data_IF_430888217124
#
_entry.id   IF_430888217124
#
_cell.length_a   1.000
_cell.length_b   1.000
_cell.length_c   1.000
_cell.angle_alpha   90.00
_cell.angle_beta   90.00
_cell.angle_gamma   90.00
#
_symmetry.space_group_name_H-M   'P 1'
#
loop_
_entity.id
_entity.type
_entity.pdbx_description
1 polymer ?
#
# COMPACT_ATOMS: atom_id res chain seq x y z
N UNK A 1 -59.93 39.34 6.76
CA UNK A 1 -59.62 40.31 6.83
C UNK A 1 -58.31 40.90 6.24
N UNK A 2 -57.72 41.53 5.29
CA UNK A 2 -57.04 42.39 4.91
C UNK A 2 -54.80 41.61 4.82
N UNK A 3 -54.22 41.63 3.78
CA UNK A 3 -54.01 42.27 3.13
C UNK A 3 -52.86 42.26 2.53
N UNK A 4 -52.55 41.06 1.06
CA UNK A 4 -52.55 41.53 -0.47
C UNK A 4 -50.92 42.04 -0.45
N UNK A 5 -49.79 41.38 -0.94
CA UNK A 5 -49.24 41.74 -2.20
C UNK A 5 -47.77 43.05 -2.34
N UNK A 6 -46.71 42.18 -2.76
CA UNK A 6 -45.52 42.77 -3.41
C UNK A 6 -43.80 42.16 -3.13
N UNK A 7 -43.55 41.83 -4.00
CA UNK A 7 -42.78 41.85 -5.16
C UNK A 7 -41.97 43.28 -5.21
N UNK A 8 -41.09 42.92 -5.97
CA UNK A 8 -40.03 44.15 -6.40
C UNK A 8 -38.69 43.57 -5.34
N UNK A 9 -37.50 43.21 -5.26
CA UNK A 9 -36.89 43.72 -6.40
C UNK A 9 -35.74 44.14 -5.98
N UNK A 10 -34.39 44.00 -4.98
CA UNK A 10 -33.30 45.06 -5.43
C UNK A 10 -31.95 43.65 -5.06
N UNK A 11 -31.24 43.95 -6.09
CA UNK A 11 -30.06 43.37 -6.15
C UNK A 11 -29.12 43.89 -5.70
N UNK A 12 -27.82 44.05 -5.65
CA UNK A 12 -26.30 44.67 -5.26
C UNK A 12 -26.36 44.96 -3.65
N UNK A 13 -25.06 44.91 -3.41
CA UNK A 13 -23.77 44.19 -3.24
C UNK A 13 -22.60 43.90 -2.26
N UNK A 14 -21.76 42.49 -2.78
CA UNK A 14 -21.02 42.45 -2.29
C UNK A 14 -20.14 43.04 -1.38
N UNK A 15 -19.84 42.22 -0.18
CA UNK A 15 -18.99 42.53 1.13
C UNK A 15 -18.63 41.53 1.79
N UNK A 16 -17.13 40.96 1.40
CA UNK A 16 -16.52 39.69 2.45
C UNK A 16 -16.50 39.95 3.74
N UNK A 17 -16.25 39.14 4.58
CA UNK A 17 -15.17 38.69 5.68
C UNK A 17 -16.16 37.35 6.36
N UNK A 18 -15.19 36.18 6.48
CA UNK A 18 -14.81 35.69 7.23
C UNK A 18 -15.19 35.38 8.78
N UNK A 19 -15.54 34.31 9.19
CA UNK A 19 -15.17 33.71 10.45
C UNK A 19 -15.27 32.33 10.55
N UNK A 20 -14.21 30.80 10.29
CA UNK A 20 -13.94 30.44 11.47
C UNK A 20 -15.31 29.52 11.94
N UNK A 21 -15.14 28.08 11.37
CA UNK A 21 -14.87 26.86 12.47
C UNK A 21 -15.33 25.56 11.89
N UNK A 22 -14.17 24.72 12.36
CA UNK A 22 -14.99 23.15 13.03
C UNK A 22 -14.24 22.62 11.83
N UNK A 23 -13.00 21.52 12.00
CA UNK A 23 -12.83 20.65 11.90
C UNK A 23 -13.71 19.46 11.21
N UNK A 24 -12.87 19.11 10.53
CA UNK A 24 -12.77 17.92 10.06
C UNK A 24 -11.11 17.09 9.79
N UNK A 25 -11.19 16.16 10.82
CA UNK A 25 -9.88 15.49 10.73
C UNK A 25 -9.96 14.61 9.51
N UNK A 26 -8.92 15.34 8.65
CA UNK A 26 -8.52 14.32 7.45
C UNK A 26 -7.16 13.71 8.30
N UNK A 27 -7.15 12.63 8.66
CA UNK A 27 -6.14 12.12 9.18
C UNK A 27 -5.63 11.51 8.02
N UNK A 28 -4.20 12.76 7.38
CA UNK A 28 -3.66 12.23 6.79
C UNK A 28 -2.34 11.17 7.24
N UNK A 29 -2.72 9.80 6.86
CA UNK A 29 -2.20 8.86 6.43
C UNK A 29 -0.89 8.75 5.89
N UNK A 30 -0.10 9.85 6.47
CA UNK A 30 1.40 9.85 5.75
C UNK A 30 2.52 9.94 7.34
N UNK A 31 2.16 9.00 7.53
CA UNK A 31 3.21 7.45 8.23
C UNK A 31 4.48 6.79 7.93
N UNK A 32 3.58 6.66 6.36
CA UNK A 32 4.40 5.53 5.44
C UNK A 32 5.56 5.86 5.21
N UNK A 33 5.50 7.27 4.12
CA UNK A 33 7.10 7.61 3.27
C UNK A 33 8.38 7.86 4.43
N UNK A 34 8.40 8.02 5.46
CA UNK A 34 9.21 9.02 6.49
C UNK A 34 9.85 7.51 6.58
N UNK A 35 10.63 6.63 6.09
CA UNK A 35 11.16 5.62 6.99
C UNK A 35 11.45 4.37 5.86
N UNK A 36 10.65 4.57 4.54
CA UNK A 36 10.68 3.16 3.44
C UNK A 36 12.76 3.42 3.49
N UNK A 37 13.12 2.18 2.93
CA UNK A 37 14.61 1.81 2.66
C UNK A 37 14.26 0.70 1.75
N UNK A 38 15.71 0.71 0.83
CA UNK A 38 16.53 -0.49 0.55
C UNK A 38 16.30 -1.54 0.92
N UNK A 39 15.51 -3.07 0.82
CA UNK A 39 15.42 -4.09 1.85
C UNK A 39 16.75 -4.31 2.06
N UNK A 40 17.56 -4.76 0.91
CA UNK A 40 19.09 -5.18 1.40
C UNK A 40 20.09 -4.15 0.29
N UNK A 41 21.39 -4.47 0.69
CA UNK A 41 22.43 -3.62 -0.56
C UNK A 41 22.16 -4.45 -2.19
N UNK A 42 22.20 -3.29 -2.99
CA UNK A 42 22.18 -3.41 -4.43
C UNK A 42 22.81 -5.04 -4.89
N UNK A 43 22.37 -5.98 -5.83
CA UNK A 43 23.33 -7.05 -5.75
C UNK A 43 22.88 -7.93 -5.03
N UNK A 44 22.48 -7.62 -3.88
CA UNK A 44 22.33 -8.62 -2.70
C UNK A 44 20.34 -9.02 -2.87
N UNK A 45 19.62 -8.59 -3.74
CA UNK A 45 18.48 -9.21 -3.67
C UNK A 45 18.34 -9.84 -4.95
N UNK A 46 18.80 -11.33 -4.86
CA UNK A 46 17.97 -12.39 -5.98
C UNK A 46 16.55 -12.02 -6.13
N UNK A 47 15.79 -12.37 -7.60
CA UNK A 47 14.50 -12.93 -7.90
C UNK A 47 14.38 -13.37 -8.66
N UNK A 48 13.48 -13.88 -8.14
CA UNK A 48 12.68 -15.71 -9.29
C UNK A 48 10.64 -15.33 -9.24
N UNK A 49 11.20 -14.02 -10.36
CA UNK A 49 9.42 -13.72 -10.58
C UNK A 49 9.03 -14.50 -12.14
N UNK A 50 7.86 -14.89 -11.74
CA UNK A 50 6.74 -15.56 -12.71
C UNK A 50 6.85 -14.77 -14.05
N UNK A 51 6.44 -15.48 -15.31
CA UNK A 51 6.48 -14.01 -16.36
C UNK A 51 4.86 -13.50 -16.23
N UNK A 52 3.94 -13.71 -15.43
CA UNK A 52 2.63 -13.57 -15.47
C UNK A 52 2.73 -12.15 -14.27
N UNK A 53 4.04 -11.59 -13.14
CA UNK A 53 4.25 -10.85 -12.72
C UNK A 53 5.40 -10.10 -13.01
N UNK A 54 5.19 -8.43 -12.93
CA UNK A 54 5.98 -7.49 -12.47
C UNK A 54 6.23 -7.26 -10.94
N UNK A 55 7.34 -7.16 -10.43
CA UNK A 55 7.52 -6.46 -9.56
C UNK A 55 7.86 -4.32 -9.70
N UNK A 56 6.73 -3.99 -9.24
CA UNK A 56 6.39 -2.66 -9.39
C UNK A 56 7.79 -2.00 -8.23
N UNK A 57 7.16 -2.52 -7.48
CA UNK A 57 8.28 -1.90 -5.79
C UNK A 57 8.55 -2.80 -4.95
N UNK A 58 9.58 -2.46 -4.75
CA UNK A 58 10.09 -3.52 -2.87
C UNK A 58 10.66 -2.61 -2.38
N UNK A 59 10.69 -2.24 -0.70
CA UNK A 59 10.54 -1.45 0.21
C UNK A 59 10.94 -1.88 1.25
N UNK A 60 11.18 -1.61 2.16
CA UNK A 60 11.49 -2.17 3.88
C UNK A 60 11.18 -0.56 4.91
N UNK A 61 10.63 -1.29 6.15
CA UNK A 61 10.47 0.13 6.91
C UNK A 61 10.79 -0.91 8.61
N UNK A 62 11.41 -0.44 9.37
CA UNK A 62 10.84 -0.79 10.45
C UNK A 62 9.78 -0.42 11.69
N UNK A 63 8.42 -1.32 11.61
CA UNK A 63 8.02 -0.99 12.77
C UNK A 63 7.66 -1.79 13.54
N UNK A 64 6.81 -1.84 14.92
CA UNK A 64 6.97 -3.13 15.56
C UNK A 64 5.50 -3.60 14.82
N UNK A 65 5.83 -5.10 15.45
CA UNK A 65 4.14 -5.71 14.98
C UNK A 65 4.41 -7.01 16.38
N UNK A 66 3.35 -7.08 16.29
CA UNK A 66 3.00 -8.37 17.47
C UNK A 66 4.15 -8.29 18.96
N UNK A 67 4.29 -6.90 19.59
CA UNK A 67 4.67 -6.38 20.79
C UNK A 67 6.56 -5.70 20.51
N UNK A 68 7.22 -6.72 19.45
CA UNK A 68 8.42 -6.22 18.94
C UNK A 68 8.36 -5.74 17.67
N UNK A 69 9.97 -5.19 17.88
CA UNK A 69 10.70 -4.66 16.57
C UNK A 69 10.96 -5.47 15.34
N UNK A 70 10.16 -5.07 14.36
CA UNK A 70 10.29 -5.87 12.95
C UNK A 70 10.50 -5.20 11.99
N UNK A 71 11.12 -6.05 10.94
CA UNK A 71 11.15 -5.52 9.71
C UNK A 71 10.09 -5.59 8.49
N UNK A 72 9.64 -4.98 8.03
CA UNK A 72 8.24 -5.01 7.42
C UNK A 72 8.80 -4.89 6.18
N UNK A 73 8.40 -6.03 4.66
CA UNK A 73 8.68 -5.46 3.19
C UNK A 73 7.63 -4.91 2.79
N UNK A 74 7.16 -4.41 2.10
CA UNK A 74 6.54 -3.67 1.49
C UNK A 74 6.72 -3.95 -0.65
N UNK A 75 5.59 -4.58 -0.66
CA UNK A 75 5.89 -5.88 -2.15
C UNK A 75 4.87 -5.10 -3.14
N UNK A 76 5.03 -4.48 -4.16
CA UNK A 76 4.47 -4.09 -5.03
C UNK A 76 4.16 -4.69 -6.24
N UNK A 77 3.16 -5.82 -7.13
CA UNK A 77 3.26 -6.80 -7.43
C UNK A 77 2.03 -6.50 -8.66
N UNK A 78 2.35 -6.03 -9.95
CA UNK A 78 1.60 -6.01 -10.95
C UNK A 78 1.27 -7.47 -11.94
N UNK A 79 0.18 -7.54 -12.27
CA UNK A 79 -0.30 -8.40 -12.99
C UNK A 79 -0.08 -8.06 -14.37
N UNK A 80 0.87 -8.33 -15.35
CA UNK A 80 0.72 -8.14 -16.43
C UNK A 80 0.58 -9.34 -17.65
N UNK A 81 -0.17 -10.48 -17.23
CA UNK A 81 -0.97 -11.36 -17.84
C UNK A 81 -2.52 -10.62 -18.71
N UNK A 82 -2.89 -11.87 -19.72
CA UNK A 82 -4.23 -11.18 -20.07
C UNK A 82 -5.13 -11.84 -18.95
N UNK A 83 -5.08 -12.32 -17.74
CA UNK A 83 -5.81 -13.09 -17.25
C UNK A 83 -5.93 -12.01 -15.58
N UNK A 84 -6.78 -12.31 -14.86
CA UNK A 84 -7.04 -11.98 -13.46
C UNK A 84 -6.01 -13.35 -12.89
N UNK A 85 -5.27 -12.48 -11.97
CA UNK A 85 -4.14 -13.48 -10.91
C UNK A 85 -3.93 -13.53 -9.81
N UNK A 86 -3.72 -14.29 -8.84
CA UNK A 86 -3.41 -14.60 -7.67
C UNK A 86 -1.69 -14.97 -7.52
N UNK A 87 -0.52 -14.07 -6.79
CA UNK A 87 0.26 -14.70 -6.33
C UNK A 87 0.63 -14.90 -5.31
N UNK A 88 1.91 -15.84 -5.00
CA UNK A 88 2.35 -16.31 -3.84
C UNK A 88 3.88 -15.54 -3.85
N UNK A 89 4.00 -14.67 -2.83
CA UNK A 89 5.10 -13.80 -2.20
C UNK A 89 5.88 -14.67 -1.37
N UNK A 90 7.24 -15.10 -1.80
CA UNK A 90 7.98 -15.74 -0.76
C UNK A 90 9.00 -14.88 -0.66
N UNK A 91 9.78 -14.40 0.76
CA UNK A 91 11.06 -13.37 1.18
C UNK A 91 11.80 -14.44 1.76
N UNK A 92 13.33 -15.21 1.31
CA UNK A 92 14.05 -15.85 2.23
C UNK A 92 14.90 -14.48 2.42
N UNK A 93 15.59 -15.16 3.84
CA UNK A 93 16.69 -14.11 4.96
C UNK A 93 17.87 -15.14 5.07
N UNK A 94 18.76 -14.15 4.75
CA UNK A 94 19.99 -15.00 5.27
C UNK A 94 20.18 -15.96 6.18
N UNK A 95 19.56 -14.68 7.18
CA UNK A 95 19.30 -15.20 8.76
C UNK A 95 18.31 -16.77 8.98
N UNK A 96 18.07 -17.34 7.81
CA UNK A 96 17.14 -18.26 8.12
C UNK A 96 15.36 -17.95 8.23
N UNK A 97 15.62 -16.73 8.53
CA UNK A 97 14.03 -16.62 8.82
C UNK A 97 13.13 -16.48 7.16
N UNK A 98 11.91 -16.50 7.20
CA UNK A 98 11.39 -16.68 5.71
C UNK A 98 9.89 -15.97 6.16
N UNK A 99 9.78 -15.09 4.92
CA UNK A 99 8.50 -14.38 5.24
C UNK A 99 7.02 -14.28 3.51
N UNK A 100 6.15 -14.43 3.72
CA UNK A 100 5.69 -14.44 3.00
C UNK A 100 3.81 -14.49 2.64
N UNK A 101 3.42 -14.85 1.38
CA UNK A 101 1.90 -15.28 1.55
C UNK A 101 1.29 -14.87 0.19
N UNK A 102 -0.47 -14.83 -0.08
CA UNK A 102 -1.07 -14.78 -0.85
C UNK A 102 -1.52 -13.56 -1.24
N UNK A 103 -1.27 -13.26 -2.72
CA UNK A 103 -1.60 -11.67 -2.92
C UNK A 103 -3.00 -11.88 -3.78
N UNK A 104 -4.21 -11.52 -3.83
CA UNK A 104 -4.54 -11.05 -2.25
C UNK A 104 -4.73 -11.78 -1.33
N UNK A 105 -4.88 -11.92 -0.38
CA UNK A 105 -4.92 -13.00 0.84
C UNK A 105 -5.95 -13.41 0.80
N UNK A 106 -7.07 -12.83 0.33
CA UNK A 106 -8.78 -13.43 0.10
C UNK A 106 -8.85 -13.17 -0.78
N UNK A 107 -10.34 -14.29 -1.67
CA UNK A 107 -10.13 -14.47 -3.17
C UNK A 107 -11.59 -13.58 -3.21
N UNK A 108 -12.39 -13.47 -2.22
CA UNK A 108 -13.53 -12.91 -1.94
C UNK A 108 -14.36 -11.56 -2.91
N UNK A 109 -13.17 -10.55 -2.77
CA UNK A 109 -13.12 -9.28 -3.84
C UNK A 109 -12.49 -9.91 -5.22
N UNK A 110 -12.07 -10.97 -5.53
CA UNK A 110 -11.58 -10.87 -6.81
C UNK A 110 -9.89 -11.06 -6.84
N UNK A 111 -9.23 -11.34 -7.69
CA UNK A 111 -7.88 -11.77 -8.23
C UNK A 111 -7.52 -10.24 -8.56
N UNK A 112 -6.18 -9.65 -8.44
CA UNK A 112 -5.05 -9.00 -9.27
C UNK A 112 -6.03 -8.67 -10.92
N UNK A 113 -6.67 -8.05 -11.25
CA UNK A 113 -6.87 -7.63 -12.88
C UNK A 113 -5.77 -7.62 -13.60
N UNK A 114 -5.58 -8.03 -14.66
CA UNK A 114 -4.36 -7.76 -16.31
C UNK A 114 -4.59 -5.71 -15.53
N UNK A 115 -3.16 -5.69 -15.95
CA UNK A 115 -2.65 -4.53 -15.75
C UNK A 115 -2.25 -3.76 -14.52
N UNK A 116 -2.99 -3.94 -13.37
CA UNK A 116 -3.22 -3.36 -11.90
C UNK A 116 -2.14 -3.97 -11.14
N UNK A 117 -1.77 -3.40 -10.31
CA UNK A 117 -1.02 -3.38 -9.22
C UNK A 117 -0.92 -3.39 -8.15
N UNK A 118 -0.95 -4.53 -6.88
CA UNK A 118 -1.27 -5.04 -5.79
C UNK A 118 -0.14 -4.92 -4.40
N UNK A 119 -0.13 -4.23 -3.67
CA UNK A 119 0.71 -4.05 -2.64
C UNK A 119 0.28 -4.46 -1.23
N UNK A 120 1.25 -5.37 -0.79
CA UNK A 120 1.05 -6.24 0.57
C UNK A 120 2.32 -5.49 1.42
N UNK A 121 2.68 -5.87 2.40
CA UNK A 121 3.23 -5.81 3.78
C UNK A 121 3.42 -7.18 4.25
N UNK A 122 4.79 -7.56 4.31
CA UNK A 122 4.62 -8.85 5.09
C UNK A 122 5.89 -8.68 6.64
N UNK A 123 5.55 -8.24 8.02
CA UNK A 123 6.68 -7.94 8.81
C UNK A 123 7.13 -9.43 9.09
N UNK A 124 8.77 -9.34 9.58
CA UNK A 124 9.32 -10.11 10.28
C UNK A 124 9.71 -9.72 11.18
N UNK A 125 9.14 -10.70 12.90
CA UNK A 125 9.82 -10.02 13.87
C UNK A 125 11.09 -10.23 14.31
N UNK A 126 11.41 -9.39 15.46
CA UNK A 126 13.03 -9.99 15.95
C UNK A 126 13.91 -9.76 14.95
N UNK A 127 13.27 -8.59 14.22
CA UNK A 127 14.63 -7.78 13.42
C UNK A 127 14.72 -6.49 13.75
N UNK A 128 16.09 -6.03 14.18
CA UNK A 128 16.66 -4.83 14.76
C UNK A 128 17.59 -4.07 13.55
N UNK A 129 18.18 -5.11 12.72
CA UNK A 129 18.89 -4.62 11.62
C UNK A 129 18.58 -5.34 9.79
N UNK A 130 19.12 -4.80 8.90
CA UNK A 130 18.55 -5.34 7.51
C UNK A 130 19.56 -6.71 7.20
N UNK A 131 18.93 -7.34 6.68
CA UNK A 131 19.47 -9.07 6.18
C UNK A 131 20.34 -8.68 4.97
N UNK A 132 21.60 -9.57 5.55
CA UNK A 132 22.74 -8.95 4.51
C UNK A 132 22.22 -9.30 3.49
N UNK A 133 21.63 -10.39 2.86
CA UNK A 133 20.60 -10.86 1.70
C UNK A 133 19.09 -11.29 1.24
N UNK A 134 18.63 -11.17 0.25
CA UNK A 134 17.08 -11.48 0.21
C UNK A 134 16.97 -12.19 -1.10
N UNK A 135 16.19 -13.94 -0.88
CA UNK A 135 16.01 -14.14 -2.01
C UNK A 135 14.20 -13.83 -2.25
N UNK A 136 13.93 -12.87 -3.30
CA UNK A 136 12.76 -12.46 -3.27
C UNK A 136 11.75 -13.85 -4.50
N UNK A 137 10.82 -14.39 -4.18
CA UNK A 137 10.25 -15.24 -5.30
C UNK A 137 8.78 -15.35 -5.31
N UNK A 138 8.42 -14.76 -6.39
CA UNK A 138 7.03 -14.37 -6.99
C UNK A 138 6.70 -15.27 -7.74
N UNK A 139 5.40 -16.16 -7.58
CA UNK A 139 4.40 -17.10 -8.94
C UNK A 139 3.32 -17.03 -8.18
N UNK A 140 3.09 -16.79 -9.81
CA UNK A 140 1.37 -16.96 -10.29
C UNK A 140 1.05 -18.49 -9.32
N UNK A 141 -0.01 -18.19 -8.86
CA UNK A 141 -0.38 -19.68 -8.43
C UNK A 141 -1.79 -19.96 -9.25
N UNK A 142 -1.50 -20.75 -10.24
CA UNK A 142 -2.44 -21.19 -10.83
C UNK A 142 -4.04 -21.51 -11.07
N UNK A 143 -4.67 -21.06 -12.49
CA UNK A 143 -6.07 -21.49 -12.34
C UNK A 143 -5.91 -23.21 -11.21
#
# INVERSE_FOLDING_TARGET
MKQRKGLLSWFIVIGAVVCLSLGAGVGTTADAAKGEFACAQEGKISKEISPEAQLDGFSCFFKRFEGVQALHFKVAVKNVSDKPQRFRVHIFLDNGKAVGGLIPRKTKKGLIKPGQTATFVYPVGGMTDKPGSIILKIKSVGP
#
